data_IF_970308077776
#
_entry.id   IF_970308077776
#
_cell.length_a   1.000
_cell.length_b   1.000
_cell.length_c   1.000
_cell.angle_alpha   90.00
_cell.angle_beta   90.00
_cell.angle_gamma   90.00
#
_symmetry.space_group_name_H-M   'P 1'
#
loop_
_entity.id
_entity.type
_entity.pdbx_description
1 polymer ?
#
# COMPACT_ATOMS: atom_id res chain seq x y z
N UNK A 1 0.90 -10.19 -17.24
CA UNK A 1 1.17 -10.14 -15.63
C UNK A 1 1.26 -11.46 -15.23
N UNK A 2 2.36 -11.79 -14.89
CA UNK A 2 2.76 -13.05 -14.01
C UNK A 2 1.60 -13.08 -12.96
N UNK A 3 1.39 -14.42 -12.73
CA UNK A 3 0.42 -14.92 -11.62
C UNK A 3 -0.60 -13.94 -11.21
N UNK A 4 -1.17 -13.44 -11.94
CA UNK A 4 -2.79 -13.02 -11.84
C UNK A 4 -3.38 -14.09 -13.06
N UNK A 5 -4.44 -14.37 -12.39
CA UNK A 5 -5.73 -15.03 -13.32
C UNK A 5 -6.04 -14.46 -14.28
N UNK A 6 -6.19 -15.50 -15.51
CA UNK A 6 -6.12 -14.98 -16.98
C UNK A 6 -7.63 -15.00 -17.39
N UNK A 7 -7.92 -13.96 -17.77
CA UNK A 7 -9.34 -13.70 -18.27
C UNK A 7 -9.52 -14.25 -19.50
N UNK A 8 -8.76 -13.42 -20.30
CA UNK A 8 -8.72 -13.58 -21.80
C UNK A 8 -7.34 -13.07 -22.40
N UNK A 9 -6.37 -13.88 -23.84
CA UNK A 9 -5.24 -13.42 -24.03
C UNK A 9 -4.49 -12.57 -22.92
N UNK A 10 -4.02 -11.50 -23.44
CA UNK A 10 -3.68 -10.79 -22.32
C UNK A 10 -4.29 -9.96 -20.97
N UNK A 11 -5.50 -9.84 -20.92
CA UNK A 11 -6.27 -9.50 -19.93
C UNK A 11 -6.25 -10.33 -18.74
N UNK A 12 -5.57 -9.96 -17.31
CA UNK A 12 -5.69 -10.33 -16.67
C UNK A 12 -6.49 -10.13 -15.65
N UNK A 13 -7.32 -11.20 -14.50
CA UNK A 13 -8.10 -10.71 -13.64
C UNK A 13 -7.75 -10.25 -12.56
N UNK A 14 -7.93 -8.62 -12.05
CA UNK A 14 -7.20 -7.66 -10.97
C UNK A 14 -8.05 -7.95 -9.78
N UNK A 15 -9.06 -8.80 -9.55
CA UNK A 15 -10.44 -8.84 -8.42
C UNK A 15 -9.38 -9.17 -7.08
N UNK A 16 -8.43 -9.87 -6.58
CA UNK A 16 -7.84 -9.94 -5.81
C UNK A 16 -7.16 -8.83 -5.48
N UNK A 17 -6.07 -8.43 -6.46
CA UNK A 17 -5.11 -7.29 -6.42
C UNK A 17 -5.89 -5.78 -5.81
N UNK A 18 -7.32 -5.81 -6.25
CA UNK A 18 -7.93 -4.68 -5.74
C UNK A 18 -8.50 -4.55 -4.51
N UNK A 19 -8.91 -6.37 -4.37
CA UNK A 19 -9.45 -6.52 -3.05
C UNK A 19 -8.18 -6.33 -1.55
N UNK A 20 -7.12 -6.37 -1.91
CA UNK A 20 -6.29 -6.34 -1.27
C UNK A 20 -5.61 -4.77 -1.10
N UNK A 21 -5.48 -3.89 -2.01
CA UNK A 21 -5.78 -2.64 -2.08
C UNK A 21 -6.79 -2.37 -1.26
N UNK A 22 -8.20 -2.36 -1.36
CA UNK A 22 -9.26 -1.65 -0.42
C UNK A 22 -9.11 -2.18 1.27
N UNK A 23 -8.14 -3.22 1.61
CA UNK A 23 -8.11 -3.45 2.77
C UNK A 23 -7.39 -2.99 3.45
N UNK A 24 -6.46 -2.44 3.05
CA UNK A 24 -5.01 -0.92 3.85
C UNK A 24 -6.35 0.08 4.04
N UNK A 25 -7.24 0.43 3.54
CA UNK A 25 -8.27 1.89 3.57
C UNK A 25 -7.09 2.50 2.85
N UNK A 26 -6.95 2.49 1.55
CA UNK A 26 -6.40 4.07 0.94
C UNK A 26 -7.40 4.77 0.60
N UNK A 27 -7.45 5.73 1.97
CA UNK A 27 -8.44 6.97 1.79
C UNK A 27 -8.24 8.20 3.30
N UNK A 28 -8.28 9.26 3.10
CA UNK A 28 -8.26 9.65 4.69
C UNK A 28 -9.11 9.27 5.27
N UNK A 29 -8.53 8.82 6.86
CA UNK A 29 -8.98 8.34 8.19
C UNK A 29 -8.87 9.54 9.44
N UNK A 30 -10.16 10.52 9.62
CA UNK A 30 -9.81 11.26 10.33
C UNK A 30 -11.17 11.15 11.84
N UNK A 31 -11.06 11.26 12.80
CA UNK A 31 -11.93 11.68 13.45
C UNK A 31 -12.31 12.81 13.88
N UNK A 32 -11.24 14.57 13.64
CA UNK A 32 -11.72 15.12 13.63
C UNK A 32 -12.40 15.97 12.62
N UNK A 33 -13.61 16.84 12.84
CA UNK A 33 -14.64 17.02 11.62
C UNK A 33 -13.88 17.69 10.80
N UNK A 34 -14.02 17.69 9.39
CA UNK A 34 -13.34 18.67 8.29
C UNK A 34 -13.91 19.97 8.17
N UNK A 35 -12.32 20.82 8.55
CA UNK A 35 -12.49 22.16 8.20
C UNK A 35 -13.16 22.70 7.26
N UNK A 36 -13.89 23.88 7.58
CA UNK A 36 -14.59 24.43 6.51
C UNK A 36 -13.97 24.92 4.85
N UNK A 37 -12.53 25.17 5.03
CA UNK A 37 -12.06 24.57 3.73
C UNK A 37 -11.45 23.94 3.53
N UNK A 38 -10.31 23.32 3.98
CA UNK A 38 -9.33 22.21 3.81
C UNK A 38 -8.56 21.89 4.69
N UNK A 39 -8.13 20.73 4.43
CA UNK A 39 -6.77 20.09 5.39
C UNK A 39 -5.62 20.49 4.99
N UNK A 40 -4.79 21.78 6.24
CA UNK A 40 -3.97 21.96 6.35
C UNK A 40 -2.48 21.05 5.81
N UNK A 41 -1.58 21.23 4.88
CA UNK A 41 -0.19 20.09 5.28
C UNK A 41 0.26 21.38 4.70
N UNK A 42 1.73 21.03 5.77
CA UNK A 42 3.47 21.73 5.27
C UNK A 42 3.37 21.13 4.07
N UNK A 43 4.71 21.75 3.50
CA UNK A 43 5.66 21.99 2.44
C UNK A 43 6.21 20.46 2.50
N UNK A 44 6.43 20.41 3.87
CA UNK A 44 7.97 19.62 4.26
C UNK A 44 7.30 17.83 4.30
N UNK A 45 6.14 18.24 5.15
CA UNK A 45 5.02 17.00 5.22
C UNK A 45 4.22 16.16 3.69
N UNK A 46 4.11 16.96 2.92
CA UNK A 46 3.87 17.16 1.38
C UNK A 46 4.54 16.07 0.63
N UNK A 47 6.37 16.98 0.68
CA UNK A 47 7.27 16.58 0.13
C UNK A 47 7.62 14.49 0.69
N UNK A 48 7.11 14.33 1.83
CA UNK A 48 7.25 12.84 2.00
C UNK A 48 6.64 11.92 1.24
N UNK A 49 5.35 12.24 1.02
CA UNK A 49 4.35 11.49 0.16
C UNK A 49 5.13 11.08 -1.54
N UNK A 50 6.23 12.24 -2.17
CA UNK A 50 6.92 11.91 -3.16
C UNK A 50 7.12 10.64 -3.51
N UNK A 51 6.61 10.25 -5.14
CA UNK A 51 7.69 8.82 -5.19
C UNK A 51 6.31 7.74 -4.25
N UNK A 52 5.36 8.33 -3.75
CA UNK A 52 3.66 7.35 -2.96
C UNK A 52 2.46 7.56 -3.47
N UNK A 53 2.41 8.78 -4.03
CA UNK A 53 1.23 8.98 -4.37
C UNK A 53 1.08 8.73 -5.68
N UNK A 54 1.93 8.67 -6.48
CA UNK A 54 1.95 8.54 -8.11
C UNK A 54 1.62 7.05 -8.34
N UNK A 55 1.43 6.33 -7.86
CA UNK A 55 1.12 4.69 -7.93
C UNK A 55 0.15 5.02 -8.95
N UNK A 56 0.13 3.86 -9.82
CA UNK A 56 -1.38 4.21 -10.92
C UNK A 56 -1.78 2.72 -10.96
N UNK A 57 -1.43 1.77 -9.79
CA UNK A 57 -2.12 -0.08 -9.66
C UNK A 57 -1.68 -0.56 -10.88
N UNK A 58 -0.51 -0.28 -11.62
CA UNK A 58 -0.30 -0.82 -12.60
C UNK A 58 0.08 -2.38 -11.99
N UNK A 59 0.36 -2.74 -11.01
CA UNK A 59 0.54 -3.95 -10.65
C UNK A 59 1.99 -4.70 -11.03
N UNK A 60 2.43 -4.07 -11.53
CA UNK A 60 3.90 -4.34 -11.62
C UNK A 60 4.70 -4.86 -10.87
N UNK A 61 5.38 -4.26 -9.42
CA UNK A 61 5.60 -4.01 -8.32
C UNK A 61 5.25 -5.51 -7.72
N UNK A 62 4.09 -5.75 -7.26
CA UNK A 62 3.34 -7.14 -6.96
C UNK A 62 3.37 -8.37 -7.79
N UNK A 63 3.09 -8.61 -9.35
CA UNK A 63 3.63 -9.12 -9.66
C UNK A 63 5.13 -9.84 -10.02
N UNK A 64 5.99 -8.86 -10.41
CA UNK A 64 7.26 -9.18 -10.08
C UNK A 64 8.00 -9.68 -8.59
N UNK A 65 7.05 -9.90 -7.55
CA UNK A 65 7.15 -10.32 -6.16
C UNK A 65 7.60 -11.82 -5.88
N UNK A 66 8.70 -12.07 -5.86
CA UNK A 66 8.60 -13.38 -5.19
C UNK A 66 8.16 -14.29 -3.83
N UNK A 67 7.73 -13.18 -2.70
CA UNK A 67 7.19 -13.67 -1.90
C UNK A 67 5.40 -13.10 -2.29
N UNK A 68 5.23 -12.73 -3.18
CA UNK A 68 3.81 -12.51 -3.45
C UNK A 68 3.39 -13.10 -4.51
N UNK A 69 4.09 -14.15 -5.21
CA UNK A 69 4.04 -15.41 -5.94
C UNK A 69 3.60 -16.61 -5.07
N UNK A 70 4.24 -16.93 -3.93
CA UNK A 70 3.87 -17.89 -2.89
C UNK A 70 3.33 -18.15 -2.30
N UNK A 71 2.90 -16.80 -1.75
CA UNK A 71 2.04 -16.35 -0.72
C UNK A 71 0.93 -15.18 -1.00
N UNK A 72 0.56 -15.16 -2.31
CA UNK A 72 -0.64 -13.93 -2.66
C UNK A 72 -1.99 -13.92 -1.98
N UNK A 73 -2.21 -14.97 -1.38
CA UNK A 73 -3.47 -15.23 -0.62
C UNK A 73 -3.40 -14.38 1.27
N UNK A 74 -2.14 -14.26 1.01
CA UNK A 74 -2.14 -13.98 2.61
C UNK A 74 -0.86 -12.77 2.89
N UNK A 75 -0.20 -12.63 1.65
CA UNK A 75 0.44 -11.09 1.62
C UNK A 75 0.08 -10.33 0.84
N UNK A 76 -0.13 -9.10 1.08
CA UNK A 76 -0.71 -8.19 0.52
C UNK A 76 -0.12 -7.50 -0.59
N UNK A 77 1.02 -7.75 -0.60
CA UNK A 77 1.70 -7.39 -1.84
C UNK A 77 2.36 -5.97 -2.14
N UNK A 78 3.56 -5.51 -2.61
CA UNK A 78 4.28 -4.39 -2.44
C UNK A 78 3.31 -3.11 -3.11
N UNK A 79 2.29 -3.24 -3.33
CA UNK A 79 1.17 -2.15 -4.23
C UNK A 79 0.63 -1.88 -2.44
N UNK A 80 -0.34 -2.87 -1.92
CA UNK A 80 -0.77 -2.95 -1.58
C UNK A 80 -0.39 -2.30 0.13
N UNK A 81 0.85 -2.53 0.41
CA UNK A 81 1.72 -1.81 1.39
C UNK A 81 2.49 -0.74 1.17
N UNK A 82 2.93 -0.35 -0.26
CA UNK A 82 3.24 0.84 -0.66
C UNK A 82 1.82 2.21 -0.63
N UNK A 83 0.35 1.44 -0.11
CA UNK A 83 -0.44 2.69 -0.90
C UNK A 83 -0.83 2.90 1.17
N UNK A 84 -0.85 1.44 2.10
CA UNK A 84 -0.58 1.41 2.99
C UNK A 84 0.00 2.84 4.25
N UNK A 85 1.56 2.38 3.37
CA UNK A 85 2.32 3.60 4.16
C UNK A 85 2.02 5.07 4.01
N UNK A 86 1.68 5.28 2.23
CA UNK A 86 1.50 6.22 1.87
C UNK A 86 0.64 7.31 3.21
N UNK A 87 -0.62 6.51 3.43
CA UNK A 87 -1.45 7.34 4.47
C UNK A 87 -0.69 7.10 5.69
N UNK A 88 -0.22 5.88 6.20
CA UNK A 88 0.54 6.15 7.26
C UNK A 88 1.68 7.33 8.14
N UNK A 89 1.95 7.17 6.79
CA UNK A 89 3.12 9.09 6.91
C UNK A 89 2.40 10.05 6.35
N UNK A 90 0.78 9.70 6.24
CA UNK A 90 0.61 11.59 5.78
C UNK A 90 0.07 12.32 6.85
N UNK A 91 0.37 13.35 7.21
CA UNK A 91 0.16 14.17 8.46
C UNK A 91 -1.35 14.64 9.06
N UNK A 92 -2.32 14.09 7.66
CA UNK A 92 -3.68 14.88 8.03
C UNK A 92 -4.43 13.59 8.23
N UNK A 93 -3.68 12.26 8.14
CA UNK A 93 -4.28 10.49 8.57
C UNK A 93 -4.14 10.94 9.82
N UNK A 94 -5.37 10.09 10.51
CA UNK A 94 -5.54 9.74 11.79
C UNK A 94 -5.51 8.49 12.55
N UNK A 95 -5.21 7.57 11.46
CA UNK A 95 -5.71 6.18 11.69
C UNK A 95 -4.54 5.27 11.33
N UNK A 96 -3.53 5.90 11.63
CA UNK A 96 -2.08 5.39 12.08
C UNK A 96 -2.30 4.32 13.16
N UNK A 97 -2.75 4.16 14.03
CA UNK A 97 -2.93 2.85 14.53
C UNK A 97 -3.13 1.51 14.54
N UNK A 98 -4.54 2.49 14.00
CA UNK A 98 -5.36 1.20 13.29
C UNK A 98 -5.01 0.57 11.70
N UNK A 99 -4.06 1.38 11.19
CA UNK A 99 -3.34 0.86 10.19
C UNK A 99 -2.46 -0.24 10.30
N UNK A 100 -1.59 0.29 11.43
CA UNK A 100 -0.53 -0.94 11.55
C UNK A 100 -1.20 -2.06 12.19
N UNK A 101 -2.44 -2.11 12.74
CA UNK A 101 -2.73 -3.41 13.23
C UNK A 101 -3.05 -3.56 12.17
N UNK A 102 -3.67 -3.19 11.19
CA UNK A 102 -4.45 -4.24 10.06
C UNK A 102 -3.19 -4.94 9.40
N UNK A 103 -2.35 -4.02 8.87
CA UNK A 103 -1.05 -4.90 8.59
C UNK A 103 -0.46 -6.23 9.28
N UNK A 104 -1.09 -6.26 10.53
CA UNK A 104 -0.30 -7.36 11.46
C UNK A 104 -1.36 -8.96 11.49
N UNK A 105 -2.31 -8.32 11.00
CA UNK A 105 -3.17 -9.73 10.59
C UNK A 105 -3.14 -10.71 9.32
N UNK A 106 -2.99 -9.98 8.25
CA UNK A 106 -2.45 -10.27 6.79
C UNK A 106 -1.51 -11.02 6.78
N UNK A 107 -0.31 -10.43 7.17
CA UNK A 107 1.30 -11.78 7.42
C UNK A 107 1.12 -12.83 8.17
N UNK A 108 1.71 -13.61 7.14
CA UNK A 108 1.99 -14.94 7.44
C UNK A 108 2.52 -15.17 8.86
N UNK A 109 2.56 -15.83 9.69
CA UNK A 109 3.00 -16.36 11.02
C UNK A 109 4.88 -16.15 10.57
N UNK A 110 5.71 -15.52 11.44
CA UNK A 110 6.96 -15.12 11.07
C UNK A 110 7.45 -13.82 10.43
N UNK A 111 6.44 -13.33 9.68
CA UNK A 111 6.94 -11.97 8.84
C UNK A 111 6.25 -11.01 10.00
N UNK A 112 7.61 -9.80 10.21
CA UNK A 112 6.91 -8.61 11.38
C UNK A 112 6.46 -7.57 10.44
N UNK A 113 5.31 -6.70 10.99
CA UNK A 113 5.09 -5.44 10.47
C UNK A 113 6.40 -4.46 9.71
N UNK A 114 7.52 -4.27 10.71
CA UNK A 114 8.46 -3.34 10.66
C UNK A 114 9.29 -4.15 9.25
N UNK A 115 9.21 -5.32 9.35
CA UNK A 115 10.05 -6.22 7.82
C UNK A 115 9.41 -5.37 6.36
N UNK A 116 7.99 -5.42 6.97
CA UNK A 116 7.20 -5.47 5.27
C UNK A 116 7.13 -3.81 5.29
N UNK A 117 7.45 -3.01 6.18
CA UNK A 117 7.86 -1.33 6.46
C UNK A 117 8.92 -1.16 6.01
N UNK A 118 10.29 -1.99 6.35
CA UNK A 118 11.46 -2.01 5.71
C UNK A 118 11.28 -2.18 4.33
N UNK A 119 10.31 -3.32 3.37
CA UNK A 119 10.70 -3.79 2.55
C UNK A 119 9.73 -2.36 1.34
N UNK A 120 8.49 -1.62 1.79
CA UNK A 120 8.01 -1.12 1.30
C UNK A 120 9.28 0.59 1.35
N UNK A 121 10.02 0.69 2.32
CA UNK A 121 10.84 1.65 2.14
C UNK A 121 12.29 1.25 1.25
N UNK A 122 12.37 0.04 0.94
CA UNK A 122 13.37 -0.56 0.20
C UNK A 122 12.80 -0.08 -1.82
N UNK A 123 11.61 -0.94 -1.52
CA UNK A 123 10.94 -0.32 -3.03
C UNK A 123 11.05 0.57 -3.18
N UNK A 124 10.23 2.02 -2.49
CA UNK A 124 10.50 3.11 -2.73
C UNK A 124 12.10 3.78 -3.54
N UNK A 125 13.00 3.26 -2.47
CA UNK A 125 14.51 3.63 -2.74
C UNK A 125 14.39 3.10 -4.03
N UNK A 126 14.31 2.27 -4.62
CA UNK A 126 14.06 1.16 -5.94
C UNK A 126 13.74 2.26 -7.13
N UNK A 127 12.60 2.78 -6.69
CA UNK A 127 11.77 3.44 -7.95
C UNK A 127 12.13 5.08 -7.98
N UNK A 128 12.71 5.64 -7.27
CA UNK A 128 13.79 6.67 -7.15
C UNK A 128 14.87 6.78 -7.85
N UNK A 129 15.37 5.44 -7.91
CA UNK A 129 17.11 5.53 -8.70
C UNK A 129 16.19 5.11 -10.46
#
# INVERSE_FOLDING_TARGET
LPHMPVVKDLIPDLTHFYAQHASVKPWLETETPAPVKEWKQSVEDRSKLDGLYECIMCACCSTSCPSYWWNGDRYLGPAALLHAYRWIIDSRDEGTGERLDDLEDPFPKGLNPALAISQIKKLMVERTI
#
